data_IF_719827584203
#
_entry.id   IF_719827584203
#
_cell.length_a   1.000
_cell.length_b   1.000
_cell.length_c   1.000
_cell.angle_alpha   90.00
_cell.angle_beta   90.00
_cell.angle_gamma   90.00
#
_symmetry.space_group_name_H-M   'P 1'
#
loop_
_entity.id
_entity.type
_entity.pdbx_description
1 polymer ?
#
# COMPACT_ATOMS: atom_id res chain seq x y z
N UNK A 1 -8.64 -9.38 -32.23
CA UNK A 1 -7.27 -9.58 -31.44
C UNK A 1 -6.23 -8.24 -31.54
N UNK A 2 -6.98 -7.49 -29.99
CA UNK A 2 -6.13 -6.36 -30.37
C UNK A 2 -4.46 -6.62 -29.90
N UNK A 3 -3.27 -6.67 -30.62
CA UNK A 3 -2.08 -6.54 -30.29
C UNK A 3 -1.68 -5.47 -29.61
N UNK A 4 -1.95 -5.49 -28.32
CA UNK A 4 -1.52 -4.20 -27.73
C UNK A 4 -0.06 -4.37 -27.88
N UNK A 5 0.54 -3.58 -28.66
CA UNK A 5 2.11 -3.52 -28.53
C UNK A 5 2.62 -2.87 -27.22
N UNK A 6 3.08 -3.60 -26.19
CA UNK A 6 3.73 -3.24 -25.22
C UNK A 6 5.41 -2.84 -25.58
N UNK A 7 5.40 -1.69 -24.77
CA UNK A 7 6.69 -1.57 -25.08
C UNK A 7 7.84 -2.62 -24.50
N UNK A 8 8.71 -2.53 -24.87
CA UNK A 8 9.79 -3.99 -25.19
C UNK A 8 10.39 -3.95 -23.57
N UNK A 9 10.54 -2.50 -22.90
CA UNK A 9 11.34 -2.53 -21.86
C UNK A 9 10.52 -1.60 -20.53
N UNK A 10 10.03 -1.70 -19.30
CA UNK A 10 9.73 -0.96 -18.40
C UNK A 10 10.85 -0.30 -17.54
N UNK A 11 10.13 1.16 -16.95
CA UNK A 11 10.81 1.97 -15.65
C UNK A 11 11.01 1.41 -14.90
N UNK A 12 11.76 0.82 -13.83
CA UNK A 12 11.85 0.88 -12.26
C UNK A 12 12.57 1.10 -11.73
N UNK A 13 12.56 1.24 -10.31
CA UNK A 13 13.05 1.84 -8.99
C UNK A 13 13.70 0.40 -8.43
N UNK A 14 15.25 -0.05 -8.16
CA UNK A 14 15.72 -0.86 -7.38
C UNK A 14 16.21 -0.49 -6.28
N UNK A 15 16.07 -1.35 -5.06
CA UNK A 15 16.62 -1.13 -3.82
C UNK A 15 18.20 -2.00 -4.16
N UNK A 16 19.19 -1.52 -4.26
CA UNK A 16 20.20 -2.38 -4.72
C UNK A 16 21.68 -2.55 -3.13
N UNK A 17 21.43 -1.69 -2.58
CA UNK A 17 21.84 -1.29 -1.39
C UNK A 17 21.26 -1.00 -0.39
N UNK A 18 21.54 -1.16 1.19
CA UNK A 18 21.02 -0.13 2.13
C UNK A 18 22.24 1.48 2.74
N UNK A 19 22.58 1.11 1.87
CA UNK A 19 23.80 2.68 1.39
C UNK A 19 22.83 3.95 1.37
N UNK A 20 22.94 5.36 1.23
CA UNK A 20 22.57 6.23 0.70
C UNK A 20 22.86 6.27 -0.83
N UNK A 21 22.05 6.43 -1.57
CA UNK A 21 22.33 6.11 -3.37
C UNK A 21 21.53 4.93 -3.43
N UNK A 22 21.40 3.48 -2.23
CA UNK A 22 21.14 2.64 -3.11
C UNK A 22 19.52 1.91 -3.80
N UNK A 23 18.86 3.38 -4.27
CA UNK A 23 17.66 3.48 -4.79
C UNK A 23 17.85 3.97 -6.01
N UNK A 24 17.95 2.54 -6.89
CA UNK A 24 18.52 3.15 -8.43
C UNK A 24 17.41 3.01 -9.86
N UNK A 25 17.25 3.95 -10.30
CA UNK A 25 16.36 4.14 -11.33
C UNK A 25 17.22 2.69 -12.42
N UNK A 26 16.57 2.11 -12.96
CA UNK A 26 16.98 0.95 -13.71
C UNK A 26 15.89 1.03 -15.39
N UNK A 27 16.26 -0.44 -15.93
CA UNK A 27 15.14 -0.62 -17.38
C UNK A 27 15.10 -2.30 -17.54
N UNK A 28 14.13 -3.01 -17.42
CA UNK A 28 14.22 -4.50 -17.61
C UNK A 28 13.20 -4.61 -18.43
N UNK A 29 13.13 -6.05 -19.65
CA UNK A 29 11.99 -6.12 -19.83
C UNK A 29 10.56 -5.88 -19.29
N UNK A 30 9.66 -5.60 -20.37
CA UNK A 30 8.10 -5.93 -19.76
C UNK A 30 7.70 -7.37 -19.33
N UNK A 31 7.58 -7.63 -18.40
CA UNK A 31 7.08 -8.76 -17.89
C UNK A 31 5.70 -9.23 -18.65
N UNK A 32 5.44 -10.50 -17.92
CA UNK A 32 4.67 -11.36 -18.99
C UNK A 32 4.33 -12.21 -17.33
N UNK A 33 2.34 -12.31 -17.34
CA UNK A 33 1.98 -12.84 -16.15
C UNK A 33 2.04 -14.53 -16.30
N UNK A 34 2.59 -15.55 -15.49
CA UNK A 34 3.06 -16.53 -15.20
C UNK A 34 1.22 -17.01 -14.91
N UNK A 35 1.17 -18.20 -14.43
CA UNK A 35 -0.02 -19.04 -13.71
C UNK A 35 -0.74 -18.23 -12.69
N UNK A 36 -1.66 -17.80 -12.84
CA UNK A 36 -2.80 -17.25 -11.35
C UNK A 36 -2.10 -15.90 -11.29
N UNK A 37 -1.19 -15.06 -12.49
CA UNK A 37 -0.76 -13.67 -11.90
C UNK A 37 -1.75 -13.16 -13.29
N UNK A 38 -1.65 -11.60 -12.69
CA UNK A 38 -2.27 -10.37 -13.42
C UNK A 38 -0.82 -9.73 -13.73
N UNK A 39 -0.98 -9.06 -14.91
CA UNK A 39 0.17 -7.71 -15.10
C UNK A 39 -0.80 -6.42 -14.78
N UNK A 40 0.07 -5.62 -13.76
CA UNK A 40 -0.67 -4.03 -13.89
C UNK A 40 -0.13 -3.28 -14.44
N UNK A 41 -0.84 -2.12 -15.22
CA UNK A 41 -0.12 -0.90 -15.65
C UNK A 41 -0.38 -0.10 -14.43
N UNK A 42 0.57 0.31 -13.64
CA UNK A 42 0.73 1.15 -12.85
C UNK A 42 0.07 2.49 -12.67
N UNK A 43 -0.70 2.86 -12.17
CA UNK A 43 -1.03 4.63 -12.21
C UNK A 43 -0.74 5.41 -11.12
N UNK A 44 -0.54 4.85 -9.86
CA UNK A 44 -0.01 5.48 -8.51
C UNK A 44 0.50 4.46 -7.38
N UNK A 45 1.30 5.10 -6.80
CA UNK A 45 2.11 4.43 -5.97
C UNK A 45 2.16 5.33 -4.62
N UNK A 46 2.10 4.70 -3.39
CA UNK A 46 2.37 5.18 -2.25
C UNK A 46 3.12 4.78 -1.39
N UNK A 47 3.81 5.90 -0.72
CA UNK A 47 5.05 5.94 0.17
C UNK A 47 4.59 5.55 1.36
N UNK A 48 4.82 4.42 2.42
CA UNK A 48 4.76 4.58 3.84
C UNK A 48 6.14 4.66 4.77
N UNK A 49 6.03 5.06 5.62
CA UNK A 49 7.11 4.70 6.62
C UNK A 49 8.21 3.56 6.69
N UNK A 50 7.06 2.36 6.64
CA UNK A 50 8.25 1.23 6.60
C UNK A 50 9.15 1.49 5.16
N UNK A 51 8.85 1.60 3.67
CA UNK A 51 9.61 2.17 2.64
C UNK A 51 10.70 2.86 3.21
N UNK A 52 10.84 3.75 3.85
CA UNK A 52 11.76 4.19 4.20
C UNK A 52 12.70 3.42 4.94
N UNK A 53 11.78 2.55 6.23
CA UNK A 53 12.80 1.49 6.65
C UNK A 53 13.39 -0.01 6.21
N UNK A 54 12.90 -0.17 5.60
CA UNK A 54 13.07 -1.17 4.31
C UNK A 54 14.83 -0.42 3.55
N UNK A 55 14.49 0.63 3.11
CA UNK A 55 15.48 1.45 2.10
C UNK A 55 16.51 1.66 3.22
N UNK A 56 16.62 1.80 4.70
CA UNK A 56 17.49 1.60 5.45
C UNK A 56 18.07 0.69 6.00
N UNK A 57 17.77 -0.30 5.35
CA UNK A 57 18.21 -1.75 5.84
C UNK A 57 17.63 -1.99 7.61
N UNK A 58 16.37 -0.97 8.01
CA UNK A 58 16.01 -1.47 9.51
C UNK A 58 14.83 -2.00 9.37
N UNK A 59 14.39 -2.19 8.87
CA UNK A 59 13.20 -3.14 9.06
C UNK A 59 13.35 -4.14 8.55
N UNK A 60 14.10 -4.82 7.73
CA UNK A 60 14.55 -6.91 7.56
C UNK A 60 15.94 -6.38 6.91
N UNK A 61 17.17 -6.48 8.16
CA UNK A 61 18.23 -6.76 7.02
C UNK A 61 19.24 -7.50 6.96
N UNK A 62 17.78 -8.77 6.55
CA UNK A 62 18.27 -10.08 5.84
C UNK A 62 17.85 -10.03 4.20
N UNK A 63 17.34 -8.87 4.22
CA UNK A 63 16.34 -9.00 2.84
C UNK A 63 17.54 -8.70 1.77
N UNK A 64 16.72 -9.99 0.55
CA UNK A 64 18.02 -10.23 -0.09
C UNK A 64 17.74 -9.05 -1.78
N UNK A 65 19.10 -8.13 -2.22
CA UNK A 65 19.04 -7.23 -2.67
C UNK A 65 19.18 -8.51 -4.23
N UNK A 66 19.19 -7.26 -5.51
CA UNK A 66 18.13 -6.25 -5.75
C UNK A 66 16.63 -6.49 -5.44
N UNK A 67 15.87 -5.56 -4.96
CA UNK A 67 14.60 -5.75 -4.90
C UNK A 67 13.61 -4.72 -5.46
N UNK A 68 12.14 -4.63 -5.99
CA UNK A 68 11.42 -3.18 -6.36
C UNK A 68 10.43 -3.06 -4.88
N UNK A 69 10.69 -1.67 -4.45
CA UNK A 69 9.99 -1.12 -2.97
C UNK A 69 8.76 -1.26 -3.42
N UNK A 70 7.69 -0.35 -2.48
CA UNK A 70 6.44 -0.52 -1.95
C UNK A 70 5.46 -1.14 -2.24
N UNK A 71 4.98 -1.37 -1.14
CA UNK A 71 4.06 -2.44 -0.74
C UNK A 71 2.22 -1.67 -1.98
N UNK A 72 2.44 -0.28 -1.66
CA UNK A 72 1.22 0.26 -2.03
C UNK A 72 0.98 0.69 -3.01
N UNK A 73 0.34 0.09 -4.51
CA UNK A 73 0.02 0.48 -5.83
C UNK A 73 -1.63 0.07 -5.65
N UNK A 74 -1.76 1.21 -7.29
CA UNK A 74 -2.86 1.08 -8.09
C UNK A 74 -2.81 1.23 -9.45
N UNK A 75 -3.65 0.13 -10.09
CA UNK A 75 -3.23 0.53 -11.99
C UNK A 75 -4.74 -0.54 -11.83
N UNK A 76 -4.19 -0.29 -13.80
CA UNK A 76 -5.05 -1.14 -14.61
C UNK A 76 -4.38 -2.98 -14.75
N UNK A 77 -5.21 -3.55 -15.19
CA UNK A 77 -4.91 -5.02 -15.67
C UNK A 77 -4.45 -4.57 -17.17
N UNK A 78 -3.68 -5.05 -17.41
CA UNK A 78 -3.39 -4.82 -18.94
C UNK A 78 -2.66 -6.65 -19.58
N UNK A 79 -2.72 -7.40 -18.38
CA UNK A 79 -2.85 -8.70 -19.21
C UNK A 79 -2.68 -9.94 -17.90
N UNK A 80 -3.38 -10.93 -18.26
CA UNK A 80 -3.63 -11.89 -17.28
C UNK A 80 -3.39 -13.33 -17.35
N UNK A 81 -2.84 -14.18 -16.86
CA UNK A 81 -1.87 -15.69 -16.67
C UNK A 81 -3.27 -16.68 -17.37
N UNK A 82 -2.93 -17.67 -17.43
CA UNK A 82 -4.08 -18.83 -17.72
C UNK A 82 -4.23 -18.72 -15.72
N UNK A 83 -5.39 -19.38 -15.52
CA UNK A 83 -6.21 -19.82 -13.83
C UNK A 83 -6.20 -18.61 -13.60
N UNK A 84 -5.98 -17.23 -14.44
CA UNK A 84 -6.96 -15.94 -13.25
C UNK A 84 -8.55 -16.43 -14.05
N UNK A 85 -9.03 -15.90 -12.58
CA UNK A 85 -10.62 -16.09 -13.34
C UNK A 85 -11.60 -14.94 -12.50
N UNK A 86 -11.11 -13.80 -11.74
CA UNK A 86 -11.57 -12.82 -11.32
C UNK A 86 -11.01 -11.51 -11.83
N UNK A 87 -10.38 -11.44 -12.38
CA UNK A 87 -9.94 -10.48 -12.97
C UNK A 87 -9.51 -10.52 -14.67
N UNK A 88 -9.72 -9.38 -15.21
CA UNK A 88 -9.58 -9.52 -16.87
C UNK A 88 -8.72 -7.63 -17.30
N UNK A 89 -8.33 -8.02 -18.24
CA UNK A 89 -7.74 -6.57 -18.92
C UNK A 89 -8.58 -5.37 -18.61
N UNK A 90 -8.23 -4.57 -18.24
CA UNK A 90 -9.31 -3.27 -18.50
C UNK A 90 -9.61 -3.31 -16.37
N UNK A 91 -9.42 -4.11 -16.19
CA UNK A 91 -9.72 -3.74 -14.69
C UNK A 91 -8.98 -3.04 -13.63
N UNK A 92 -9.58 -1.96 -13.01
CA UNK A 92 -8.83 -0.80 -12.20
C UNK A 92 -8.46 -2.01 -10.82
N UNK A 93 -7.45 -1.88 -10.15
CA UNK A 93 -7.02 -2.62 -8.95
C UNK A 93 -6.41 -1.70 -8.30
N UNK A 94 -6.14 -2.15 -6.90
CA UNK A 94 -5.09 -2.01 -5.91
C UNK A 94 -4.06 -3.23 -5.60
N UNK A 95 -2.95 -3.48 -5.18
CA UNK A 95 -2.43 -4.27 -4.57
C UNK A 95 -2.83 -4.47 -3.02
N UNK A 96 -2.42 -5.88 -2.26
CA UNK A 96 -2.59 -5.93 -1.37
C UNK A 96 -1.22 -5.85 -0.63
N UNK A 97 -1.29 -5.80 0.75
CA UNK A 97 0.20 -5.91 1.33
C UNK A 97 0.91 -7.26 1.66
N UNK A 98 0.02 -8.39 1.84
CA UNK A 98 0.39 -9.64 2.30
C UNK A 98 -0.17 -10.50 0.91
N UNK A 99 0.97 -11.06 0.15
CA UNK A 99 0.47 -12.08 -1.15
C UNK A 99 -0.79 -12.77 -1.13
N UNK A 100 -0.29 -13.73 -0.14
CA UNK A 100 -0.67 -15.03 0.37
C UNK A 100 -1.54 -15.05 1.74
N UNK A 101 -2.32 -13.67 1.49
CA UNK A 101 -3.06 -13.39 2.99
C UNK A 101 -4.46 -14.10 2.87
N UNK A 102 -5.05 -14.85 1.85
CA UNK A 102 -6.27 -15.47 1.75
C UNK A 102 -5.80 -17.39 1.66
N UNK A 103 -4.50 -17.77 1.67
CA UNK A 103 -3.62 -18.84 1.92
C UNK A 103 -4.03 -19.71 2.65
N UNK A 104 -4.26 -21.16 3.19
CA UNK A 104 -3.63 -22.07 4.50
C UNK A 104 -2.44 -21.48 4.86
N UNK A 105 -1.53 -21.31 3.59
CA UNK A 105 0.02 -21.07 4.27
C UNK A 105 0.38 -19.92 3.67
N UNK A 106 -0.51 -18.53 4.26
CA UNK A 106 -0.09 -17.89 4.44
C UNK A 106 1.31 -17.56 5.29
N UNK A 107 2.22 -16.86 4.41
CA UNK A 107 3.66 -16.75 5.28
C UNK A 107 4.10 -15.33 5.77
N UNK A 108 4.42 -15.44 6.58
CA UNK A 108 4.97 -13.78 7.21
C UNK A 108 6.03 -13.24 6.40
N UNK A 109 6.33 -14.08 5.21
CA UNK A 109 7.34 -13.93 4.17
C UNK A 109 7.17 -13.05 3.10
N UNK A 110 5.80 -12.97 2.69
CA UNK A 110 5.40 -12.38 1.40
C UNK A 110 4.62 -11.24 1.16
N UNK A 111 5.37 -10.65 1.88
CA UNK A 111 4.65 -8.78 1.66
C UNK A 111 5.30 -8.21 0.38
N UNK A 112 4.65 -7.17 -0.27
CA UNK A 112 4.82 -6.78 -1.48
C UNK A 112 5.56 -5.60 -1.18
N UNK A 113 6.52 -5.63 -2.21
CA UNK A 113 7.49 -4.34 -1.53
C UNK A 113 8.35 -4.54 -0.38
N UNK A 114 8.65 -6.19 0.29
CA UNK A 114 10.12 -6.33 0.79
C UNK A 114 10.02 -8.00 0.55
N UNK A 115 9.75 -9.05 1.06
CA UNK A 115 10.03 -10.55 0.77
C UNK A 115 9.57 -10.34 -0.41
N UNK A 116 8.53 -9.98 -1.12
CA UNK A 116 7.93 -10.05 -2.60
C UNK A 116 8.03 -8.31 -3.03
N UNK A 117 8.55 -8.81 -4.88
CA UNK A 117 8.17 -7.32 -5.80
C UNK A 117 7.41 -6.71 -5.20
N UNK A 118 7.58 -5.37 -5.10
CA UNK A 118 7.14 -4.44 -5.01
C UNK A 118 6.26 -3.58 -6.21
N UNK A 119 5.61 -2.33 -6.35
CA UNK A 119 5.22 -1.75 -7.12
C UNK A 119 5.75 -0.14 -7.80
N UNK A 120 6.90 -0.40 -7.56
CA UNK A 120 7.92 0.91 -8.10
C UNK A 120 8.26 0.96 -9.37
N UNK A 121 7.39 0.40 -10.04
CA UNK A 121 7.89 0.38 -11.64
C UNK A 121 6.50 0.78 -12.05
N UNK A 122 7.04 0.73 -14.00
CA UNK A 122 5.57 1.65 -14.54
C UNK A 122 4.53 -0.44 -14.66
N UNK A 123 5.03 -1.36 -14.73
CA UNK A 123 4.67 -2.22 -14.71
C UNK A 123 4.81 -3.37 -13.32
N UNK A 124 3.84 -4.26 -12.97
CA UNK A 124 4.02 -5.02 -11.89
C UNK A 124 3.01 -6.35 -12.14
N UNK A 125 3.93 -7.38 -11.48
CA UNK A 125 3.48 -8.52 -12.24
C UNK A 125 2.85 -9.33 -10.44
N UNK A 126 1.55 -9.38 -10.45
CA UNK A 126 0.98 -9.90 -8.73
C UNK A 126 0.26 -11.39 -9.40
N UNK A 127 0.12 -12.10 -8.27
CA UNK A 127 -1.09 -13.01 -7.80
C UNK A 127 -2.38 -12.54 -8.03
N UNK A 128 -3.12 -13.36 -8.23
CA UNK A 128 -4.49 -12.86 -8.18
C UNK A 128 -5.11 -12.66 -7.11
N UNK A 129 -4.52 -13.34 -6.22
CA UNK A 129 -5.52 -13.40 -4.89
C UNK A 129 -4.20 -12.10 -3.93
N UNK A 130 -3.17 -11.26 -5.17
CA UNK A 130 -2.72 -10.40 -3.86
C UNK A 130 -2.96 -9.21 -4.72
N UNK A 131 -4.36 -8.89 -5.64
CA UNK A 131 -5.18 -7.82 -5.82
C UNK A 131 -6.60 -7.81 -5.93
N UNK A 132 -7.25 -6.10 -4.93
CA UNK A 132 -8.58 -6.11 -5.39
C UNK A 132 -8.76 -4.94 -6.60
N UNK A 133 -10.44 -4.89 -6.99
CA UNK A 133 -11.11 -4.32 -7.71
C UNK A 133 -11.35 -3.19 -6.72
N UNK A 134 -11.14 -1.68 -7.87
CA UNK A 134 -10.99 -1.00 -6.86
C UNK A 134 -12.32 -0.29 -7.11
N UNK A 135 -13.35 0.27 -6.44
CA UNK A 135 -14.66 1.22 -6.80
C UNK A 135 -14.44 2.31 -7.54
N UNK A 136 -15.82 2.43 -8.88
CA UNK A 136 -15.50 3.40 -9.90
C UNK A 136 -14.81 4.88 -9.75
N UNK A 137 -15.52 4.80 -8.37
CA UNK A 137 -15.89 6.35 -7.90
C UNK A 137 -14.75 6.60 -7.26
N UNK A 138 -13.13 5.60 -7.10
CA UNK A 138 -12.33 5.87 -6.30
C UNK A 138 -11.05 6.06 -7.50
N UNK A 139 -9.98 6.99 -6.80
CA UNK A 139 -8.74 7.08 -7.96
C UNK A 139 -8.10 6.37 -7.68
N UNK A 140 -7.04 5.73 -8.90
CA UNK A 140 -6.12 5.37 -8.62
C UNK A 140 -5.10 5.52 -7.52
N UNK A 141 -5.10 7.39 -7.10
CA UNK A 141 -4.28 7.77 -5.89
C UNK A 141 -4.60 7.57 -4.47
N UNK A 142 -5.78 7.48 -4.23
CA UNK A 142 -6.56 6.98 -3.53
C UNK A 142 -6.95 5.67 -3.13
N UNK A 143 -6.96 4.62 -3.86
CA UNK A 143 -6.66 3.57 -4.06
C UNK A 143 -5.34 3.13 -3.61
N UNK A 144 -3.95 3.68 -3.86
CA UNK A 144 -3.14 3.36 -3.57
C UNK A 144 -2.62 3.90 -2.40
N UNK A 145 -3.54 4.60 -1.25
CA UNK A 145 -3.07 4.80 -0.25
C UNK A 145 -3.83 3.82 1.03
N UNK A 146 -4.29 2.86 0.50
CA UNK A 146 -5.21 1.99 1.49
C UNK A 146 -4.43 0.38 1.79
N UNK A 147 -3.63 0.55 0.84
CA UNK A 147 -3.31 -1.56 1.47
C UNK A 147 -2.29 -1.20 2.70
N UNK A 148 -1.75 -0.40 3.03
CA UNK A 148 -1.07 -0.93 4.33
C UNK A 148 -1.63 -0.05 5.52
N UNK A 149 -1.73 1.32 5.39
CA UNK A 149 -1.89 2.09 6.37
C UNK A 149 -3.31 2.23 6.71
N UNK A 150 -4.58 2.08 5.59
CA UNK A 150 -5.60 1.89 5.99
C UNK A 150 -6.03 0.74 6.65
N UNK A 151 -5.77 -0.24 5.77
CA UNK A 151 -5.87 -1.62 6.61
C UNK A 151 -5.51 -1.81 7.82
N UNK A 152 -3.88 -1.38 8.19
CA UNK A 152 -3.63 -1.63 9.61
C UNK A 152 -4.44 -0.56 10.50
N UNK A 153 -4.75 0.32 10.06
CA UNK A 153 -6.21 1.36 10.94
C UNK A 153 -7.18 0.40 11.08
N UNK A 154 -7.75 -0.13 10.09
CA UNK A 154 -8.73 -1.13 10.50
C UNK A 154 -8.71 -2.04 11.50
N UNK A 155 -7.73 -2.84 10.90
CA UNK A 155 -7.02 -3.86 11.78
C UNK A 155 -6.80 -3.76 13.41
N UNK A 156 -6.79 -2.67 13.74
CA UNK A 156 -6.54 -2.28 15.48
C UNK A 156 -7.66 -1.37 15.62
N UNK A 157 -8.30 -0.79 14.97
CA UNK A 157 -10.07 -0.48 15.62
C UNK A 157 -11.04 -1.94 15.64
N UNK A 158 -10.94 -3.04 14.31
CA UNK A 158 -11.60 -3.99 14.97
C UNK A 158 -11.45 -4.77 15.71
N UNK A 159 -10.18 -4.84 15.94
CA UNK A 159 -9.23 -5.65 17.06
C UNK A 159 -9.97 -4.94 18.55
N UNK A 160 -9.75 -3.77 18.87
CA UNK A 160 -10.10 -3.09 20.02
C UNK A 160 -11.61 -3.23 20.33
N UNK A 161 -12.48 -3.31 19.43
CA UNK A 161 -13.99 -3.10 19.36
C UNK A 161 -14.60 -2.44 19.76
N UNK A 162 -14.34 -0.89 18.87
CA UNK A 162 -14.08 0.10 18.95
C UNK A 162 -16.09 0.41 18.97
N UNK A 163 -16.94 1.27 20.27
CA UNK A 163 -17.99 1.39 20.00
C UNK A 163 -18.57 3.14 19.67
N UNK A 164 -19.65 3.18 19.23
CA UNK A 164 -19.75 4.64 19.48
C UNK A 164 -19.86 5.25 20.85
N UNK A 165 -19.52 6.55 21.11
CA UNK A 165 -18.86 6.90 22.32
C UNK A 165 -17.89 6.80 22.92
N UNK A 166 -17.04 5.93 22.57
CA UNK A 166 -15.98 5.42 23.32
C UNK A 166 -14.89 6.34 22.87
N UNK A 167 -13.91 6.57 23.60
CA UNK A 167 -12.53 7.75 23.46
C UNK A 167 -11.68 7.20 22.99
N UNK A 168 -10.85 7.22 21.75
CA UNK A 168 -9.77 6.82 20.76
C UNK A 168 -8.95 7.59 21.03
N UNK A 169 -7.56 7.07 21.27
CA UNK A 169 -6.37 8.41 21.76
C UNK A 169 -5.60 7.45 19.68
N UNK A 170 -5.03 8.39 18.91
CA UNK A 170 -4.03 8.05 18.09
C UNK A 170 -2.83 9.03 18.18
N UNK A 171 -2.00 8.03 18.20
CA UNK A 171 -0.65 8.90 18.58
C UNK A 171 0.20 9.49 17.50
N UNK A 172 0.15 10.64 17.00
CA UNK A 172 0.98 11.08 15.60
C UNK A 172 -0.18 11.77 14.71
N UNK A 173 0.32 12.21 13.54
CA UNK A 173 -0.74 12.49 12.58
C UNK A 173 -0.27 11.77 11.00
N UNK A 174 0.56 10.46 10.95
CA UNK A 174 1.15 9.53 10.11
C UNK A 174 -0.45 9.24 9.49
N UNK A 175 -0.07 8.25 8.32
CA UNK A 175 -1.34 7.86 7.58
C UNK A 175 -2.28 6.92 8.50
N UNK A 176 -1.65 6.00 9.42
CA UNK A 176 -2.26 4.80 10.24
C UNK A 176 -3.15 5.44 10.92
N UNK A 177 -2.62 6.69 11.85
CA UNK A 177 -3.27 7.74 12.66
C UNK A 177 -4.70 8.66 11.83
N UNK A 178 -4.20 8.76 10.80
CA UNK A 178 -5.45 9.89 9.86
C UNK A 178 -6.73 9.13 9.59
N UNK A 179 -6.11 7.50 9.16
CA UNK A 179 -7.13 6.60 8.70
C UNK A 179 -7.69 6.08 9.65
N UNK A 180 -7.52 5.61 10.97
CA UNK A 180 -7.70 5.67 12.13
C UNK A 180 -8.92 6.38 13.08
N UNK A 181 -8.25 7.93 12.84
CA UNK A 181 -9.47 8.57 13.03
C UNK A 181 -10.54 8.97 12.13
N UNK A 182 -10.51 9.20 11.30
CA UNK A 182 -11.69 8.56 9.91
C UNK A 182 -12.59 8.04 9.90
N UNK A 183 -12.38 6.23 9.92
CA UNK A 183 -12.87 5.52 10.63
C UNK A 183 -13.42 5.21 11.96
N UNK A 184 -12.61 5.82 13.02
CA UNK A 184 -12.68 6.00 14.52
C UNK A 184 -14.27 7.25 14.62
N UNK A 185 -14.35 7.99 13.79
CA UNK A 185 -15.57 9.11 13.89
C UNK A 185 -16.52 8.70 12.51
N UNK A 186 -16.25 7.84 11.46
CA UNK A 186 -17.76 7.05 10.85
C UNK A 186 -18.45 6.05 11.90
N UNK A 187 -17.75 5.53 12.94
CA UNK A 187 -18.35 4.38 14.13
C UNK A 187 -18.82 4.97 15.01
N UNK A 188 -18.71 6.88 15.25
CA UNK A 188 -19.29 7.31 16.27
C UNK A 188 -18.72 7.51 17.52
N UNK A 189 -17.05 7.01 17.96
CA UNK A 189 -16.02 7.43 18.65
C UNK A 189 -16.09 8.62 18.53
N UNK A 190 -15.51 9.47 20.00
CA UNK A 190 -15.10 10.84 20.17
C UNK A 190 -13.02 10.55 19.81
N UNK A 191 -12.70 11.32 19.08
CA UNK A 191 -11.27 11.00 18.66
C UNK A 191 -10.32 11.87 19.45
N UNK A 192 -9.26 11.63 20.01
CA UNK A 192 -8.05 12.32 20.44
C UNK A 192 -7.40 12.19 19.81
N UNK A 193 -6.32 12.89 19.17
CA UNK A 193 -4.82 12.82 18.40
C UNK A 193 -3.69 13.94 18.36
N UNK A 194 -2.66 13.30 18.29
CA UNK A 194 -1.82 14.03 18.89
C UNK A 194 -0.56 14.32 17.92
N UNK A 195 -0.26 15.45 18.18
CA UNK A 195 1.06 15.57 16.71
C UNK A 195 2.17 16.93 17.80
N UNK A 196 3.33 17.30 17.09
CA UNK A 196 4.24 18.26 17.17
C UNK A 196 3.82 19.29 16.19
N UNK A 197 2.96 19.51 15.72
CA UNK A 197 2.89 20.74 15.11
C UNK A 197 1.24 21.29 14.61
N UNK A 198 1.00 22.35 15.28
CA UNK A 198 -0.23 23.12 14.97
C UNK A 198 -0.99 22.78 13.84
N UNK A 199 -0.26 22.97 12.69
CA UNK A 199 -1.71 22.97 11.34
C UNK A 199 -1.52 21.24 10.78
N UNK A 200 -0.91 20.20 11.55
CA UNK A 200 -1.49 19.14 10.89
C UNK A 200 -2.63 18.46 12.27
N UNK A 201 -2.50 19.35 13.49
CA UNK A 201 -3.66 19.19 14.56
C UNK A 201 -4.70 20.10 13.79
N UNK A 202 -4.75 20.90 13.45
CA UNK A 202 -5.78 22.02 12.42
C UNK A 202 -6.58 21.07 11.49
N UNK A 203 -5.88 20.23 11.00
CA UNK A 203 -6.10 19.21 9.51
C UNK A 203 -6.48 18.31 10.36
N UNK A 204 -6.16 17.93 11.09
CA UNK A 204 -6.95 16.80 12.35
C UNK A 204 -8.44 17.26 12.76
N UNK A 205 -8.35 18.31 13.05
CA UNK A 205 -9.96 19.13 13.49
C UNK A 205 -10.55 18.59 12.32
N UNK A 206 -10.43 19.61 11.51
CA UNK A 206 -11.41 19.20 9.79
C UNK A 206 -11.52 17.92 9.40
N UNK A 207 -11.00 16.99 9.70
CA UNK A 207 -11.30 15.76 9.72
C UNK A 207 -12.01 14.86 10.64
N UNK A 208 -12.07 16.18 11.55
CA UNK A 208 -13.12 15.31 12.48
C UNK A 208 -12.83 14.92 13.82
N UNK A 209 -11.37 15.23 14.30
CA UNK A 209 -11.04 14.63 15.62
C UNK A 209 -12.03 15.81 16.52
N UNK A 210 -11.59 15.29 17.50
CA UNK A 210 -12.44 16.19 18.68
C UNK A 210 -12.07 16.92 19.67
N UNK A 211 -10.75 15.97 19.91
CA UNK A 211 -9.43 17.29 20.81
C UNK A 211 -8.22 16.63 20.11
N UNK A 212 -7.39 17.59 20.15
CA UNK A 212 -5.87 17.96 19.70
C UNK A 212 -4.83 18.06 20.79
N UNK A 213 -4.15 17.34 20.96
CA UNK A 213 -2.86 17.73 21.73
C UNK A 213 -1.49 17.58 21.19
N UNK A 214 -0.91 19.03 20.96
CA UNK A 214 0.38 19.37 20.53
C UNK A 214 1.53 18.78 21.80
N UNK A 215 2.19 17.89 21.71
CA UNK A 215 2.84 17.13 22.97
C UNK A 215 4.18 18.30 22.87
N UNK A 216 4.55 18.85 21.89
CA UNK A 216 5.43 19.83 22.60
C UNK A 216 5.27 21.18 23.24
N UNK A 217 4.21 21.57 23.88
CA UNK A 217 3.51 22.39 24.79
C UNK A 217 2.87 21.61 25.65
#
# INVERSE_FOLDING_TARGET
>A
MLILFMESTMKLFELQSFEEGGLVATERGTPSPCLGEVVIKVQAASINFRDFMIAKGLYNPMLSLPMIPLSDGSGEVIAVGNDVKDFKVGDRVSSVFWQDWNSEQATRMSSTGCEAAGVLSEYAVLPQTAVLKIPDYMSYEEAATLPCAAVTAWTCIMAANIKAGDNVLFLGTGGVSIFGLQIAKAMGANVIITSSSDQKLERAIELGADTTINYKE
#
